data_IF_146091888181
#
_entry.id   IF_146091888181
#
_cell.length_a   1.000
_cell.length_b   1.000
_cell.length_c   1.000
_cell.angle_alpha   90.00
_cell.angle_beta   90.00
_cell.angle_gamma   90.00
#
_symmetry.space_group_name_H-M   'P 1'
#
loop_
_entity.id
_entity.type
_entity.pdbx_description
1 polymer ?
#
# COMPACT_ATOMS: atom_id res chain seq x y z
N UNK A 1 8.99 19.46 -28.61
CA UNK A 1 7.96 19.28 -28.26
C UNK A 1 8.21 17.89 -28.60
N UNK A 2 8.31 16.82 -27.20
CA UNK A 2 8.55 15.75 -27.32
C UNK A 2 7.76 15.04 -26.26
N UNK A 3 6.48 14.29 -26.39
CA UNK A 3 6.05 13.89 -25.37
C UNK A 3 6.86 12.70 -25.06
N UNK A 4 7.30 12.64 -23.79
CA UNK A 4 7.59 11.37 -23.08
C UNK A 4 6.74 10.83 -22.31
N UNK A 5 6.38 9.67 -23.59
CA UNK A 5 5.53 8.73 -22.85
C UNK A 5 6.52 7.50 -22.18
N UNK A 6 6.37 7.72 -21.00
CA UNK A 6 6.67 6.45 -20.15
C UNK A 6 6.45 5.38 -20.61
N UNK A 7 6.66 4.41 -21.41
CA UNK A 7 6.85 3.64 -22.35
C UNK A 7 6.67 2.29 -21.37
N UNK A 8 5.22 1.31 -21.18
CA UNK A 8 5.33 0.44 -20.72
C UNK A 8 5.73 -0.63 -21.68
N UNK A 9 6.96 -1.13 -21.66
CA UNK A 9 7.17 -2.23 -22.22
C UNK A 9 6.55 -3.43 -22.14
N UNK A 10 5.49 -4.08 -22.75
CA UNK A 10 5.03 -4.98 -23.03
C UNK A 10 6.13 -5.80 -23.14
N UNK A 11 6.61 -6.57 -22.30
CA UNK A 11 7.16 -8.20 -22.51
C UNK A 11 6.35 -9.05 -23.14
N UNK A 12 6.56 -9.48 -24.15
CA UNK A 12 6.04 -10.48 -24.89
C UNK A 12 6.59 -11.70 -24.10
N UNK A 13 5.31 -12.63 -23.63
CA UNK A 13 5.48 -14.00 -22.61
C UNK A 13 6.20 -14.56 -24.63
N UNK A 14 6.94 -15.16 -24.82
CA UNK A 14 7.25 -16.24 -25.50
C UNK A 14 6.98 -16.98 -24.19
N UNK A 15 5.82 -17.97 -24.35
CA UNK A 15 5.45 -19.83 -24.17
C UNK A 15 6.62 -20.53 -24.54
N UNK A 16 6.75 -20.69 -23.45
CA UNK A 16 7.72 -22.35 -23.80
C UNK A 16 6.94 -23.50 -22.75
N UNK A 17 6.46 -24.29 -23.66
CA UNK A 17 5.26 -25.33 -22.81
C UNK A 17 6.55 -26.25 -23.01
N UNK A 18 6.40 -26.52 -21.45
CA UNK A 18 7.15 -28.23 -20.83
C UNK A 18 5.93 -28.58 -20.26
N UNK A 19 5.69 -29.57 -21.66
CA UNK A 19 4.68 -30.84 -20.78
C UNK A 19 5.35 -31.49 -19.71
N UNK A 20 4.21 -31.53 -18.34
CA UNK A 20 4.63 -32.33 -17.15
C UNK A 20 2.88 -32.87 -16.99
N UNK A 21 3.23 -34.34 -17.26
CA UNK A 21 1.62 -35.46 -16.84
C UNK A 21 1.70 -35.24 -15.31
N UNK A 22 0.19 -35.12 -15.39
CA UNK A 22 -0.58 -35.46 -13.97
C UNK A 22 -0.01 -36.30 -13.26
N UNK A 23 0.46 -35.93 -11.67
CA UNK A 23 0.58 -37.19 -10.98
C UNK A 23 -0.74 -37.78 -9.93
N UNK A 24 -0.79 -38.88 -10.15
CA UNK A 24 -1.96 -39.34 -9.60
C UNK A 24 -2.23 -39.24 -8.48
N UNK A 25 -3.30 -38.75 -7.32
CA UNK A 25 -3.38 -38.45 -6.02
C UNK A 25 -4.01 -39.94 -5.23
N UNK A 26 -3.52 -40.53 -4.82
CA UNK A 26 -3.83 -41.54 -4.21
C UNK A 26 -4.32 -41.73 -2.86
N UNK A 27 -5.62 -41.12 -2.62
CA UNK A 27 -6.30 -41.11 -1.59
C UNK A 27 -6.12 -42.14 -0.39
N UNK A 28 -5.96 -41.89 1.22
CA UNK A 28 -5.86 -43.07 2.49
C UNK A 28 -7.29 -43.13 2.87
N UNK A 29 -7.53 -44.53 3.02
CA UNK A 29 -8.07 -45.29 3.48
C UNK A 29 -8.99 -44.90 4.52
N UNK A 30 -10.21 -44.64 4.40
CA UNK A 30 -10.84 -44.69 6.24
C UNK A 30 -10.98 -45.73 7.13
N UNK A 31 -10.52 -45.14 7.98
CA UNK A 31 -10.57 -46.27 9.67
C UNK A 31 -11.99 -46.09 10.27
N UNK A 32 -12.30 -47.03 10.64
CA UNK A 32 -14.04 -47.28 11.31
C UNK A 32 -13.68 -47.02 12.75
N UNK A 33 -14.88 -46.56 13.75
CA UNK A 33 -15.19 -46.60 14.46
C UNK A 33 -15.34 -47.38 15.39
N UNK A 34 -15.05 -47.70 16.77
CA UNK A 34 -15.96 -48.01 17.57
C UNK A 34 -16.55 -47.58 18.58
N UNK A 35 -18.23 -47.98 19.05
CA UNK A 35 -18.29 -46.66 19.70
C UNK A 35 -18.62 -47.44 21.36
N UNK A 36 -19.44 -46.59 22.24
CA UNK A 36 -20.00 -47.08 23.63
C UNK A 36 -18.80 -46.77 24.90
N UNK A 37 -19.53 -45.91 25.96
CA UNK A 37 -20.24 -46.23 27.03
C UNK A 37 -20.94 -44.99 27.46
N UNK A 38 -21.88 -44.62 27.84
CA UNK A 38 -22.41 -43.99 28.66
C UNK A 38 -22.28 -44.13 30.10
N UNK A 39 -22.34 -42.89 31.33
CA UNK A 39 -22.59 -43.26 32.38
C UNK A 39 -23.48 -42.14 32.64
N UNK A 40 -24.57 -42.47 33.58
CA UNK A 40 -25.83 -42.32 34.22
C UNK A 40 -25.42 -41.20 35.13
N UNK A 41 -26.07 -40.47 35.41
CA UNK A 41 -26.97 -39.03 36.00
C UNK A 41 -26.59 -39.07 37.09
N UNK A 42 -26.05 -37.89 38.21
CA UNK A 42 -26.38 -37.87 39.60
C UNK A 42 -26.71 -36.00 39.48
N UNK A 43 -27.94 -35.79 39.61
CA UNK A 43 -28.53 -34.88 39.80
C UNK A 43 -28.39 -33.82 40.83
N UNK A 44 -27.71 -32.67 41.05
CA UNK A 44 -27.16 -32.06 42.55
C UNK A 44 -27.75 -30.62 41.54
N UNK A 45 -28.87 -30.30 42.14
CA UNK A 45 -29.69 -28.51 42.26
C UNK A 45 -28.38 -27.79 42.90
N UNK A 46 -27.83 -26.93 42.15
CA UNK A 46 -27.37 -26.23 42.88
C UNK A 46 -28.48 -24.73 42.59
N UNK A 47 -28.34 -23.85 43.12
CA UNK A 47 -28.96 -22.31 43.13
C UNK A 47 -28.41 -21.64 41.88
N UNK A 48 -28.79 -21.34 41.37
CA UNK A 48 -28.65 -20.48 40.64
C UNK A 48 -28.55 -18.89 40.95
N UNK A 49 -27.75 -17.97 41.26
CA UNK A 49 -27.60 -17.05 41.59
C UNK A 49 -27.57 -15.90 40.32
N UNK A 50 -28.48 -15.29 40.46
CA UNK A 50 -28.30 -14.80 39.34
C UNK A 50 -27.44 -12.93 39.11
N UNK A 51 -26.21 -13.57 38.59
CA UNK A 51 -25.43 -12.25 38.74
C UNK A 51 -26.07 -11.90 37.40
N UNK A 52 -26.82 -9.86 37.32
CA UNK A 52 -26.69 -9.47 36.07
C UNK A 52 -25.16 -9.23 34.88
N UNK A 53 -25.26 -9.72 33.57
CA UNK A 53 -25.06 -9.54 32.92
C UNK A 53 -23.70 -8.49 33.33
N UNK A 54 -22.49 -8.42 33.00
CA UNK A 54 -21.69 -7.38 32.85
C UNK A 54 -21.64 -7.17 32.15
N UNK A 55 -22.14 -5.04 31.84
CA UNK A 55 -21.95 -4.99 30.21
C UNK A 55 -20.65 -4.93 29.80
N UNK A 56 -20.49 -5.85 28.73
CA UNK A 56 -19.54 -5.61 27.94
C UNK A 56 -19.04 -4.46 27.31
N UNK A 57 -18.35 -3.71 27.78
CA UNK A 57 -17.92 -2.38 27.27
C UNK A 57 -17.48 -2.61 26.09
N UNK A 58 -18.23 -1.85 25.39
CA UNK A 58 -18.07 -2.06 23.74
C UNK A 58 -16.49 -1.47 23.31
N UNK A 59 -15.50 -2.22 23.23
CA UNK A 59 -13.80 -1.93 22.84
C UNK A 59 -14.51 -0.48 21.55
N UNK A 60 -13.98 0.79 22.05
CA UNK A 60 -14.19 1.37 20.87
C UNK A 60 -13.24 1.00 19.90
N UNK A 61 -14.03 0.83 18.65
CA UNK A 61 -13.18 0.49 17.73
C UNK A 61 -12.38 1.66 17.19
N UNK A 62 -11.12 1.27 17.30
CA UNK A 62 -10.03 1.86 17.07
C UNK A 62 -10.39 2.50 15.55
N UNK A 63 -10.44 3.92 15.62
CA UNK A 63 -10.65 4.14 13.70
C UNK A 63 -9.44 4.16 12.87
N UNK A 64 -9.03 3.36 12.25
CA UNK A 64 -8.55 3.79 10.99
C UNK A 64 -8.53 5.19 9.57
N UNK A 65 -7.52 5.41 9.57
CA UNK A 65 -8.02 6.89 8.35
C UNK A 65 -8.19 6.31 7.19
N UNK A 66 -8.60 6.90 6.68
CA UNK A 66 -9.07 6.22 5.07
C UNK A 66 -8.31 7.34 4.23
N UNK A 67 -7.72 7.10 2.69
CA UNK A 67 -7.25 7.68 1.89
C UNK A 67 -7.42 7.25 0.41
N UNK A 68 -7.18 7.92 -0.33
CA UNK A 68 -6.33 7.56 -1.82
C UNK A 68 -5.41 7.31 -2.26
N UNK A 69 -4.99 6.39 -2.90
CA UNK A 69 -3.54 6.24 -3.73
C UNK A 69 -4.05 6.52 -5.22
N UNK A 70 -4.22 8.04 -5.46
CA UNK A 70 -4.58 7.74 -7.13
C UNK A 70 -3.66 8.01 -8.30
N UNK A 71 -2.19 7.60 -7.85
CA UNK A 71 -0.91 7.40 -8.50
C UNK A 71 -0.59 8.86 -9.01
N UNK A 72 0.12 8.66 -10.45
CA UNK A 72 1.05 9.98 -11.00
C UNK A 72 -0.26 10.53 -11.85
N UNK A 73 -1.24 10.17 -12.29
CA UNK A 73 -2.47 10.88 -13.34
C UNK A 73 -3.28 12.00 -12.41
N UNK A 74 -3.12 11.86 -11.07
CA UNK A 74 -4.00 13.41 -10.44
C UNK A 74 -2.79 14.19 -10.51
N UNK A 75 -1.85 14.51 -10.58
CA UNK A 75 -0.80 15.59 -10.94
C UNK A 75 -0.60 15.79 -12.11
N UNK A 76 -0.80 15.28 -13.35
CA UNK A 76 -1.51 15.26 -14.90
C UNK A 76 -2.47 16.35 -15.08
N UNK A 77 -3.47 16.20 -13.94
CA UNK A 77 -4.72 16.54 -14.66
C UNK A 77 -4.95 18.18 -14.93
N UNK A 78 -5.64 18.80 -15.37
CA UNK A 78 -6.13 19.96 -14.97
C UNK A 78 -6.42 20.80 -13.95
N UNK A 79 -6.07 21.96 -13.78
CA UNK A 79 -6.53 22.32 -12.32
C UNK A 79 -8.21 21.91 -12.05
N UNK A 80 -9.36 22.27 -12.73
CA UNK A 80 -10.66 21.83 -12.67
C UNK A 80 -10.90 20.22 -12.75
N UNK A 81 -10.55 19.53 -12.96
CA UNK A 81 -10.07 18.22 -12.74
C UNK A 81 -9.63 17.76 -11.54
N UNK A 82 -8.32 18.22 -11.10
CA UNK A 82 -7.84 17.77 -10.00
C UNK A 82 -8.48 18.14 -8.41
N UNK A 83 -9.62 19.49 -8.74
CA UNK A 83 -10.45 20.07 -7.82
C UNK A 83 -11.55 19.32 -7.74
N UNK A 84 -12.07 18.77 -9.01
CA UNK A 84 -12.95 18.01 -9.12
C UNK A 84 -12.95 16.22 -8.07
N UNK A 85 -11.41 16.01 -8.36
CA UNK A 85 -11.74 14.36 -8.34
C UNK A 85 -11.50 14.76 -6.20
N UNK A 86 -10.61 15.87 -5.88
CA UNK A 86 -10.46 16.07 -4.49
C UNK A 86 -11.70 16.29 -4.07
N UNK A 87 -12.74 17.15 -4.40
CA UNK A 87 -14.14 17.31 -3.89
C UNK A 87 -15.07 15.90 -4.08
N UNK A 88 -14.63 14.99 -5.00
CA UNK A 88 -14.78 13.33 -4.96
C UNK A 88 -14.41 13.12 -3.44
N UNK A 89 -13.22 13.25 -3.79
CA UNK A 89 -12.97 12.44 -2.26
C UNK A 89 -13.19 12.84 -0.65
N UNK A 90 -13.75 13.96 -0.51
CA UNK A 90 -13.92 14.68 0.40
C UNK A 90 -15.81 14.08 0.48
N UNK A 91 -16.81 13.79 -0.75
CA UNK A 91 -17.88 13.92 -0.71
C UNK A 91 -17.82 12.25 -0.27
N UNK A 92 -17.10 11.07 -0.87
CA UNK A 92 -17.16 9.99 0.00
C UNK A 92 -16.56 10.31 1.94
N UNK A 93 -15.92 11.05 2.02
CA UNK A 93 -15.57 11.37 3.05
C UNK A 93 -14.61 11.03 3.86
N UNK A 94 -13.70 10.62 2.49
CA UNK A 94 -11.76 10.69 2.85
C UNK A 94 -10.89 12.04 2.86
N UNK A 95 -10.13 12.09 3.40
CA UNK A 95 -9.20 13.11 4.25
C UNK A 95 -8.01 12.84 4.31
N UNK A 96 -7.38 11.50 3.32
CA UNK A 96 -5.83 11.82 3.11
C UNK A 96 -5.99 11.72 1.59
N UNK A 97 -4.80 11.61 0.82
CA UNK A 97 -4.30 11.24 0.13
C UNK A 97 -3.06 10.58 0.03
N UNK A 98 -2.22 9.92 -0.92
CA UNK A 98 -1.09 9.20 -1.17
C UNK A 98 -0.96 9.93 -2.50
N UNK A 99 0.38 10.89 -2.37
CA UNK A 99 1.00 11.52 -3.60
C UNK A 99 2.17 11.22 -3.42
N UNK A 100 2.83 10.76 -4.99
CA UNK A 100 4.23 10.92 -5.55
C UNK A 100 4.82 12.38 -5.47
N UNK A 101 5.74 12.14 -4.76
CA UNK A 101 6.64 13.55 -5.34
C UNK A 101 8.09 12.80 -5.79
N UNK A 102 8.27 12.77 -7.58
CA UNK A 102 8.99 12.43 -8.18
C UNK A 102 10.15 13.72 -8.45
N UNK A 103 11.25 13.15 -7.98
CA UNK A 103 12.69 13.30 -7.51
C UNK A 103 12.89 13.83 -9.36
N UNK A 104 12.76 12.82 -10.16
CA UNK A 104 13.10 12.96 -11.77
C UNK A 104 11.78 14.10 -12.70
N UNK A 105 10.96 14.22 -11.73
CA UNK A 105 9.99 15.63 -12.16
C UNK A 105 10.57 16.58 -11.49
N UNK A 106 10.70 16.75 -10.56
CA UNK A 106 10.71 18.03 -9.43
C UNK A 106 12.15 18.51 -10.01
N UNK A 107 13.27 17.91 -10.64
CA UNK A 107 14.94 18.17 -10.51
C UNK A 107 14.76 17.28 -11.67
N UNK A 108 14.18 17.93 -12.88
CA UNK A 108 14.83 16.84 -14.68
C UNK A 108 15.60 17.68 -14.74
N UNK A 109 16.44 18.77 -14.62
CA UNK A 109 17.89 19.31 -14.69
C UNK A 109 18.10 19.64 -13.66
N UNK A 110 19.45 19.20 -13.62
CA UNK A 110 20.52 18.73 -12.16
C UNK A 110 20.75 20.23 -12.05
N UNK A 111 20.42 20.36 -10.31
CA UNK A 111 20.19 21.48 -9.24
C UNK A 111 19.35 22.71 -9.93
N UNK A 112 18.33 22.13 -10.85
CA UNK A 112 17.33 22.99 -11.05
C UNK A 112 15.75 22.58 -10.33
N UNK A 113 15.07 22.75 -9.68
CA UNK A 113 13.74 22.26 -8.89
C UNK A 113 12.88 23.25 -9.58
N UNK A 114 12.00 22.59 -10.40
CA UNK A 114 10.49 22.98 -10.56
C UNK A 114 9.38 22.12 -9.70
N UNK A 115 9.35 22.78 -8.59
CA UNK A 115 8.01 22.29 -8.02
C UNK A 115 6.47 22.76 -8.17
N UNK A 116 6.43 23.60 -9.39
CA UNK A 116 4.76 24.33 -9.67
C UNK A 116 3.61 23.02 -9.71
N UNK A 117 4.08 21.43 -10.04
CA UNK A 117 3.03 20.57 -10.33
C UNK A 117 2.48 20.45 -8.93
N UNK A 118 3.65 19.67 -8.50
CA UNK A 118 3.63 19.65 -6.59
C UNK A 118 3.33 21.06 -5.85
N UNK A 119 3.48 22.01 -5.93
CA UNK A 119 2.54 23.30 -5.25
C UNK A 119 0.79 23.35 -5.94
N UNK A 120 0.71 23.08 -6.73
CA UNK A 120 -0.81 23.19 -7.56
C UNK A 120 -1.36 22.16 -6.73
N UNK A 121 -1.18 20.83 -6.40
CA UNK A 121 -1.26 19.65 -6.19
C UNK A 121 -1.48 19.34 -4.87
N UNK A 122 -0.64 19.99 -3.90
CA UNK A 122 -0.27 20.60 -2.17
C UNK A 122 -1.47 21.97 -1.63
N UNK A 123 -1.49 22.72 -2.66
CA UNK A 123 -2.41 23.73 -2.14
C UNK A 123 -3.95 23.70 -2.13
N UNK A 124 -4.09 22.49 -3.23
CA UNK A 124 -5.83 22.09 -3.99
C UNK A 124 -6.05 21.27 -2.62
N UNK A 125 -4.92 20.01 -2.51
CA UNK A 125 -5.19 19.30 -0.74
C UNK A 125 -5.40 20.22 0.03
N UNK A 126 -4.67 21.42 0.52
CA UNK A 126 -4.39 21.91 1.63
C UNK A 126 -5.53 23.02 1.83
N UNK A 127 -6.68 23.39 0.82
CA UNK A 127 -7.82 23.99 0.68
C UNK A 127 -8.35 22.91 1.04
N UNK A 128 -8.93 21.98 0.87
CA UNK A 128 -9.76 21.16 1.66
C UNK A 128 -9.78 20.24 2.66
N UNK A 129 -8.70 20.59 3.40
CA UNK A 129 -8.19 19.74 4.65
C UNK A 129 -7.84 18.31 4.57
N UNK A 130 -7.04 18.08 3.45
CA UNK A 130 -6.47 17.08 2.74
C UNK A 130 -5.74 16.55 3.26
N UNK A 131 -4.99 15.37 4.24
CA UNK A 131 -3.79 15.44 4.59
C UNK A 131 -3.09 14.24 3.68
N UNK A 132 -1.88 15.16 3.65
CA UNK A 132 -0.70 14.22 2.28
C UNK A 132 0.14 13.41 2.79
N UNK A 133 0.46 12.09 2.52
CA UNK A 133 1.53 11.23 2.49
C UNK A 133 2.09 11.18 1.27
N UNK A 134 3.43 11.81 1.67
CA UNK A 134 4.20 11.81 -0.23
C UNK A 134 5.23 10.89 0.10
N UNK A 135 4.89 10.38 -0.86
CA UNK A 135 6.33 9.43 -1.54
C UNK A 135 7.46 9.75 -2.37
N UNK A 136 8.46 9.86 -1.99
CA UNK A 136 10.05 10.25 -2.40
C UNK A 136 10.32 9.44 -3.36
N UNK A 137 11.02 9.37 -4.26
CA UNK A 137 11.43 8.05 -5.36
C UNK A 137 11.77 8.76 -6.55
N UNK A 138 12.26 7.74 -7.58
CA UNK A 138 12.09 8.20 -9.10
C UNK A 138 13.08 9.09 -9.45
N UNK A 139 14.65 8.58 -9.55
CA UNK A 139 15.81 8.85 -9.73
C UNK A 139 15.79 9.33 -11.32
N UNK A 140 15.91 10.71 -11.54
CA UNK A 140 16.12 11.14 -12.72
C UNK A 140 17.23 10.94 -14.16
N UNK A 141 17.14 10.32 -14.88
CA UNK A 141 18.38 10.01 -16.08
C UNK A 141 19.67 10.66 -15.84
N UNK A 142 19.50 11.90 -15.64
CA UNK A 142 20.64 12.63 -15.39
C UNK A 142 21.76 12.03 -14.04
N UNK A 143 21.04 11.47 -13.16
CA UNK A 143 21.58 11.27 -11.83
C UNK A 143 21.72 9.57 -12.31
N UNK A 144 21.17 8.63 -12.76
CA UNK A 144 21.53 7.69 -13.37
C UNK A 144 23.29 7.28 -13.94
N UNK A 145 23.47 6.17 -13.09
CA UNK A 145 24.79 5.51 -13.57
C UNK A 145 24.78 3.85 -13.89
N UNK A 146 26.12 3.72 -15.12
CA UNK A 146 26.19 2.58 -15.52
C UNK A 146 26.87 1.77 -15.35
N UNK A 147 27.43 0.69 -15.00
CA UNK A 147 29.53 -0.33 -14.83
C UNK A 147 29.55 0.15 -16.25
N UNK A 148 30.71 -0.94 -16.47
CA UNK A 148 31.47 -0.79 -17.68
C UNK A 148 30.60 -2.01 -18.30
N UNK A 149 29.62 -3.05 -17.86
CA UNK A 149 28.80 -4.09 -18.63
C UNK A 149 27.26 -3.21 -19.06
N UNK A 150 27.33 -2.14 -19.01
CA UNK A 150 25.85 -1.30 -19.32
C UNK A 150 25.00 -1.52 -17.71
N UNK A 151 25.09 -2.36 -16.82
CA UNK A 151 24.30 -2.66 -15.64
C UNK A 151 24.10 -1.24 -14.97
N UNK A 152 22.98 -1.30 -14.63
CA UNK A 152 22.23 -0.02 -13.96
C UNK A 152 22.76 0.07 -12.17
N UNK A 153 23.20 1.01 -12.02
CA UNK A 153 23.84 1.72 -10.65
C UNK A 153 22.61 1.96 -9.52
N UNK A 154 23.17 1.68 -8.09
CA UNK A 154 22.03 1.90 -7.47
C UNK A 154 21.92 3.10 -7.32
N UNK A 155 20.68 3.49 -6.56
CA UNK A 155 20.36 5.19 -6.68
C UNK A 155 21.46 5.76 -6.18
N UNK A 156 21.59 7.29 -6.57
CA UNK A 156 22.33 8.33 -5.77
C UNK A 156 21.55 8.52 -4.69
N UNK A 157 22.24 7.89 -3.42
CA UNK A 157 21.89 8.06 -1.93
C UNK A 157 22.22 10.04 -1.96
N UNK A 158 23.55 10.15 -1.95
CA UNK A 158 23.62 11.46 -1.99
C UNK A 158 22.66 12.41 -2.36
N UNK A 159 22.61 12.60 -3.79
CA UNK A 159 21.47 13.09 -4.82
C UNK A 159 20.15 12.92 -4.57
N UNK A 160 19.65 12.01 -3.99
CA UNK A 160 18.34 12.01 -3.55
C UNK A 160 18.13 12.56 -1.95
N UNK A 161 18.88 12.25 -1.05
CA UNK A 161 19.11 12.77 -0.02
C UNK A 161 19.29 14.22 0.59
N UNK A 162 19.74 14.93 -0.67
CA UNK A 162 18.97 16.41 -1.01
C UNK A 162 18.54 16.79 -1.31
N UNK A 163 17.49 16.04 -2.46
CA UNK A 163 16.28 15.98 -2.88
C UNK A 163 14.90 15.89 -1.63
N UNK A 164 15.20 14.91 -0.76
CA UNK A 164 14.36 14.86 0.14
C UNK A 164 14.59 15.65 0.95
N UNK A 165 15.71 16.14 1.77
CA UNK A 165 15.43 17.39 2.89
C UNK A 165 15.09 18.91 1.95
N UNK A 166 15.24 19.30 0.46
CA UNK A 166 14.24 20.44 0.06
C UNK A 166 13.31 20.16 -0.09
N UNK A 167 12.54 19.03 -0.27
CA UNK A 167 11.37 18.28 -0.37
C UNK A 167 10.41 18.31 1.21
N UNK A 168 11.49 18.34 2.41
CA UNK A 168 10.69 18.34 3.54
C UNK A 168 10.66 19.61 4.05
N UNK A 169 11.84 20.36 3.52
CA UNK A 169 11.93 21.63 4.27
C UNK A 169 10.97 22.98 3.22
N UNK A 170 10.31 22.34 2.31
CA UNK A 170 9.39 22.97 1.38
C UNK A 170 8.00 22.83 1.92
N UNK A 171 8.21 21.89 2.02
CA UNK A 171 6.39 20.81 2.35
C UNK A 171 6.15 20.49 3.92
N UNK A 172 6.67 20.77 4.91
CA UNK A 172 7.07 20.92 5.99
C UNK A 172 5.45 20.70 6.84
N UNK A 173 4.69 22.06 6.57
CA UNK A 173 3.37 22.13 7.03
C UNK A 173 2.08 21.71 6.12
N UNK A 174 2.55 21.20 4.91
CA UNK A 174 1.55 20.57 4.27
C UNK A 174 1.94 18.80 4.06
N UNK A 175 2.87 18.52 4.03
CA UNK A 175 2.71 16.87 4.13
C UNK A 175 2.96 16.30 5.70
N UNK A 176 1.99 15.02 5.79
CA UNK A 176 2.15 14.72 7.18
C UNK A 176 2.98 13.78 7.37
N UNK A 177 3.24 12.99 6.37
CA UNK A 177 4.09 11.76 6.46
C UNK A 177 4.97 11.73 5.25
N UNK A 178 6.16 10.78 5.32
CA UNK A 178 6.94 10.79 4.07
C UNK A 178 7.67 9.27 3.97
N UNK A 179 6.92 8.75 2.50
CA UNK A 179 7.57 7.52 2.60
C UNK A 179 8.60 7.27 1.46
N UNK A 180 9.45 6.68 1.98
CA UNK A 180 10.86 6.75 1.34
C UNK A 180 10.84 5.38 0.11
N UNK A 181 10.54 5.58 -1.12
CA UNK A 181 10.53 4.58 -2.41
C UNK A 181 8.77 4.20 -2.52
N UNK A 182 8.73 4.13 -3.72
CA UNK A 182 7.55 2.72 -4.19
C UNK A 182 8.09 1.38 -4.65
N UNK A 183 7.45 0.30 -3.75
CA UNK A 183 7.70 -0.67 -4.09
C UNK A 183 9.14 -1.21 -4.34
N UNK A 184 10.31 -0.96 -3.71
CA UNK A 184 11.32 -0.90 -3.97
C UNK A 184 12.09 -2.55 -3.75
N UNK A 185 11.06 -3.11 -3.34
CA UNK A 185 11.16 -4.91 -3.44
C UNK A 185 11.02 -5.51 -5.05
N UNK A 186 10.66 -4.89 -6.13
CA UNK A 186 10.32 -4.82 -7.24
C UNK A 186 11.38 -4.17 -8.04
N UNK A 187 12.35 -4.92 -8.89
CA UNK A 187 13.24 -4.37 -9.98
C UNK A 187 12.38 -3.22 -10.98
N UNK A 188 11.04 -3.42 -11.34
CA UNK A 188 10.68 -2.54 -11.92
C UNK A 188 10.26 -1.13 -11.32
N UNK A 189 10.10 -1.04 -10.53
CA UNK A 189 10.24 0.10 -9.62
C UNK A 189 11.44 0.34 -8.83
N UNK A 190 12.76 -0.70 -8.97
CA UNK A 190 14.09 -0.30 -8.22
C UNK A 190 14.86 -0.44 -9.45
N UNK A 191 15.44 0.75 -9.73
CA UNK A 191 16.46 1.01 -11.03
C UNK A 191 17.43 -0.52 -11.70
N UNK A 192 18.01 -1.13 -10.26
CA UNK A 192 19.32 -2.39 -10.45
C UNK A 192 18.19 -3.35 -9.89
N UNK A 193 18.45 -4.67 -9.66
CA UNK A 193 18.17 -5.93 -8.69
C UNK A 193 17.68 -5.85 -7.47
N UNK A 194 16.26 -5.81 -7.24
CA UNK A 194 16.23 -5.23 -5.22
C UNK A 194 17.34 -5.74 -4.65
N UNK A 195 17.22 -5.12 -3.51
CA UNK A 195 18.14 -5.47 -2.75
C UNK A 195 17.58 -4.35 -1.17
N UNK A 196 17.50 -5.24 -0.24
CA UNK A 196 17.10 -4.45 1.06
C UNK A 196 18.66 -3.78 1.87
N UNK A 197 19.78 -4.34 0.93
CA UNK A 197 20.77 -3.48 1.81
C UNK A 197 20.76 -1.90 1.34
N UNK A 198 20.98 -2.13 -0.08
CA UNK A 198 20.63 -1.01 -0.59
C UNK A 198 19.66 0.18 -0.53
N UNK A 199 18.59 -0.44 0.03
CA UNK A 199 17.66 -0.14 0.24
C UNK A 199 18.01 0.87 1.55
N UNK A 200 18.21 -0.23 2.86
CA UNK A 200 18.36 0.10 4.15
C UNK A 200 19.89 1.13 3.97
N UNK A 201 20.64 1.55 3.02
CA UNK A 201 21.19 2.64 2.65
C UNK A 201 20.80 3.76 2.25
N UNK A 202 19.91 3.59 1.45
CA UNK A 202 19.07 4.94 1.23
C UNK A 202 17.74 5.56 2.31
N UNK A 203 17.66 4.67 3.00
CA UNK A 203 16.98 4.87 3.98
C UNK A 203 17.45 6.13 5.23
N UNK A 204 18.70 5.29 5.06
CA UNK A 204 20.12 5.80 6.63
C UNK A 204 20.57 7.23 5.92
N UNK A 205 20.78 7.65 4.54
CA UNK A 205 21.07 8.50 4.00
C UNK A 205 19.79 9.65 3.95
N UNK A 206 18.74 9.55 3.68
CA UNK A 206 17.40 10.19 3.87
C UNK A 206 16.63 10.29 5.05
N UNK A 207 16.57 9.37 5.53
CA UNK A 207 15.69 9.79 6.80
C UNK A 207 16.12 11.33 7.54
N UNK A 208 17.56 11.09 7.94
CA UNK A 208 18.12 12.19 8.33
C UNK A 208 17.56 13.67 7.93
N UNK A 209 17.84 13.90 6.57
CA UNK A 209 17.38 14.83 5.59
C UNK A 209 16.20 15.54 5.59
N UNK A 210 15.04 14.33 5.79
CA UNK A 210 13.79 14.37 5.66
C UNK A 210 13.60 15.23 7.30
N UNK A 211 14.25 14.69 8.26
CA UNK A 211 13.50 15.35 9.69
C UNK A 211 14.54 16.57 10.00
N UNK A 212 15.87 16.83 8.98
CA UNK A 212 16.29 18.40 9.12
C UNK A 212 15.36 19.04 8.11
N UNK A 213 14.54 18.46 7.52
CA UNK A 213 14.13 19.72 6.57
C UNK A 213 12.83 20.09 7.60
N UNK A 214 12.17 18.40 7.78
CA UNK A 214 10.26 18.75 8.42
C UNK A 214 11.09 18.25 10.06
N UNK A 215 11.31 18.71 10.89
CA UNK A 215 11.58 18.15 12.42
C UNK A 215 10.42 17.33 12.58
N UNK A 216 9.20 17.37 12.43
CA UNK A 216 7.73 16.94 12.86
C UNK A 216 7.35 15.55 11.93
N UNK A 217 8.61 15.34 10.87
CA UNK A 217 8.55 14.42 10.04
C UNK A 217 8.13 13.18 10.43
N UNK A 218 7.10 12.57 9.87
CA UNK A 218 7.45 10.74 10.31
C UNK A 218 7.19 9.86 9.18
N UNK A 219 8.68 9.15 8.94
CA UNK A 219 9.19 8.16 7.99
C UNK A 219 8.60 7.44 8.20
N UNK A 220 8.15 6.51 7.04
CA UNK A 220 7.81 5.60 6.16
C UNK A 220 8.89 4.89 5.54
N UNK A 221 9.16 3.50 5.86
CA UNK A 221 9.92 2.49 5.63
C UNK A 221 9.03 1.06 4.69
N UNK A 222 9.46 1.08 3.42
CA UNK A 222 8.86 -0.57 2.80
C UNK A 222 8.36 -0.08 1.43
N UNK A 223 7.02 0.12 1.93
CA UNK A 223 5.65 0.27 0.39
C UNK A 223 6.15 -0.79 -0.33
N UNK A 224 5.81 -2.20 0.45
CA UNK A 224 6.18 -2.98 0.15
C UNK A 224 5.37 -3.91 -1.31
N UNK A 225 5.27 -4.32 -2.04
CA UNK A 225 4.50 -5.17 -3.13
C UNK A 225 4.39 -6.58 -2.86
N UNK A 226 3.26 -7.32 -2.83
CA UNK A 226 3.02 -8.59 -2.67
C UNK A 226 3.94 -9.16 -4.13
N UNK A 227 5.02 -10.28 -3.11
CA UNK A 227 6.26 -10.75 -4.02
C UNK A 227 6.27 -12.58 -3.34
N UNK A 228 6.98 -12.99 -4.31
CA UNK A 228 7.25 -13.83 -3.94
C UNK A 228 9.17 -13.72 -3.90
N UNK A 229 10.53 -14.85 -3.37
CA UNK A 229 11.42 -14.41 -3.78
C UNK A 229 12.33 -14.81 -5.01
N UNK A 230 12.44 -13.76 -6.51
CA UNK A 230 12.21 -14.09 -7.34
C UNK A 230 13.80 -14.18 -7.43
N UNK A 231 14.97 -14.29 -8.13
CA UNK A 231 16.17 -14.07 -7.97
C UNK A 231 16.44 -13.14 -9.31
N UNK A 232 16.73 -11.90 -8.79
CA UNK A 232 17.25 -10.70 -10.18
C UNK A 232 15.69 -9.68 -9.89
N UNK A 233 14.59 -9.91 -9.58
CA UNK A 233 13.48 -9.93 -10.22
C UNK A 233 12.69 -9.26 -8.92
N UNK A 234 12.49 -9.88 -7.58
CA UNK A 234 11.64 -9.70 -7.08
C UNK A 234 11.95 -10.29 -5.68
N UNK A 235 11.66 -9.13 -4.13
CA UNK A 235 12.08 -9.84 -2.69
C UNK A 235 10.89 -10.15 -2.52
N UNK A 236 10.59 -10.77 -1.18
CA UNK A 236 9.22 -11.30 -0.97
C UNK A 236 9.11 -9.71 0.67
N UNK A 237 7.83 -9.18 0.50
CA UNK A 237 7.91 -7.94 1.55
C UNK A 237 8.67 -8.92 3.10
N UNK A 238 8.35 -10.27 3.21
CA UNK A 238 8.93 -10.58 4.52
C UNK A 238 10.91 -10.65 5.18
N UNK A 239 11.24 -11.40 3.62
CA UNK A 239 13.03 -11.16 2.99
C UNK A 239 13.33 -9.74 2.58
N UNK A 240 12.50 -8.88 2.25
CA UNK A 240 13.19 -7.63 2.45
C UNK A 240 12.89 -6.82 3.70
N UNK A 241 11.83 -6.64 3.91
CA UNK A 241 11.94 -6.25 5.94
C UNK A 241 12.80 -6.78 6.83
N UNK A 242 13.21 -8.27 6.92
CA UNK A 242 13.96 -8.47 7.67
C UNK A 242 15.64 -7.94 7.24
N UNK A 243 15.93 -7.85 6.06
CA UNK A 243 17.27 -6.60 5.20
C UNK A 243 17.00 -5.29 6.04
N UNK A 244 15.77 -4.92 5.87
CA UNK A 244 16.07 -3.45 6.49
C UNK A 244 15.90 -3.34 7.97
N UNK A 245 15.40 -4.24 9.01
CA UNK A 245 15.62 -4.14 10.10
C UNK A 245 17.07 -4.52 10.52
N UNK A 246 17.80 -5.26 9.72
CA UNK A 246 19.30 -5.74 9.79
C UNK A 246 20.15 -4.49 9.91
N UNK A 247 20.07 -3.48 9.44
CA UNK A 247 20.41 -2.43 8.75
C UNK A 247 20.00 -0.70 8.73
N UNK A 248 18.82 -0.91 8.92
CA UNK A 248 17.92 0.14 9.63
C UNK A 248 17.53 0.83 10.76
N UNK A 249 18.56 1.35 11.69
CA UNK A 249 17.89 1.91 12.74
C UNK A 249 16.57 2.43 13.48
N UNK A 250 15.87 2.37 14.28
CA UNK A 250 14.66 2.29 14.09
C UNK A 250 14.43 3.74 14.90
N UNK A 251 15.46 4.82 14.93
CA UNK A 251 15.32 5.98 15.01
C UNK A 251 15.00 6.25 13.62
N UNK A 252 15.62 5.76 12.50
CA UNK A 252 14.86 6.47 11.13
C UNK A 252 13.88 6.51 10.45
N UNK A 253 12.97 5.53 11.12
CA UNK A 253 11.54 5.60 10.71
C UNK A 253 10.48 5.47 11.89
N UNK A 254 9.03 5.83 11.37
CA UNK A 254 8.47 5.69 12.45
C UNK A 254 7.04 4.59 12.38
N UNK A 255 7.62 3.87 11.05
CA UNK A 255 6.40 2.94 10.39
C UNK A 255 6.66 2.12 9.32
N UNK A 256 6.33 1.07 9.23
CA UNK A 256 6.75 0.08 8.08
C UNK A 256 5.15 0.35 7.17
N UNK A 257 4.93 0.38 5.55
CA UNK A 257 4.14 0.62 4.64
C UNK A 257 4.32 -0.44 3.63
N UNK A 258 3.09 -0.84 3.46
CA UNK A 258 2.88 -2.32 2.63
C UNK A 258 1.16 -1.70 1.70
N UNK A 259 1.47 -2.57 0.50
CA UNK A 259 0.39 -2.92 -0.33
C UNK A 259 0.14 -4.21 -0.44
N UNK A 260 -1.03 -4.22 0.20
CA UNK A 260 -1.83 -5.80 0.92
C UNK A 260 -2.54 -5.67 -0.27
N UNK A 261 -2.26 -5.56 -1.26
CA UNK A 261 -3.22 -6.61 -2.01
C UNK A 261 -4.03 -8.14 -2.19
N UNK A 262 -4.94 -8.14 -1.92
CA UNK A 262 -5.37 -9.69 -2.28
C UNK A 262 -6.15 -10.19 -3.28
N UNK A 263 -6.49 -9.38 -4.31
CA UNK A 263 -7.74 -9.86 -5.17
C UNK A 263 -6.91 -11.24 -6.11
N UNK A 264 -7.82 -11.73 -6.56
CA UNK A 264 -8.78 -11.69 -6.67
C UNK A 264 -9.88 -12.35 -5.53
N UNK A 265 -9.23 -12.71 -4.19
CA UNK A 265 -9.53 -13.14 -3.12
C UNK A 265 -9.73 -11.83 -2.52
N UNK A 266 -10.94 -12.44 -1.24
CA UNK A 266 -10.79 -11.43 -0.27
C UNK A 266 -9.99 -11.13 1.40
N UNK A 267 -9.86 -10.02 1.17
CA UNK A 267 -8.64 -9.71 2.38
C UNK A 267 -8.83 -10.69 3.65
N UNK A 268 -10.16 -11.05 3.46
CA UNK A 268 -10.35 -12.43 4.96
C UNK A 268 -9.70 -13.67 4.63
N UNK A 269 -9.30 -13.68 2.99
CA UNK A 269 -9.02 -15.11 2.86
C UNK A 269 -7.72 -15.45 3.66
N UNK A 270 -7.78 -16.86 3.43
CA UNK A 270 -6.95 -17.47 3.98
C UNK A 270 -5.11 -17.86 3.36
N UNK A 271 -5.58 -17.79 2.08
CA UNK A 271 -4.31 -18.16 0.72
C UNK A 271 -3.02 -17.60 1.24
N UNK A 272 -2.36 -18.39 1.26
CA UNK A 272 -0.81 -18.07 1.93
C UNK A 272 0.12 -16.95 0.75
N UNK A 273 -0.47 -16.81 -0.49
CA UNK A 273 -0.37 -15.52 -1.06
C UNK A 273 -1.16 -14.16 -0.51
N UNK A 274 -1.95 -14.17 -0.09
CA UNK A 274 -2.92 -13.17 0.35
C UNK A 274 -2.23 -12.48 1.07
N UNK A 275 -1.92 -10.87 1.17
CA UNK A 275 -0.86 -10.41 1.23
C UNK A 275 -1.52 -9.83 2.53
N UNK A 276 -2.67 -9.75 2.53
CA UNK A 276 -3.54 -9.21 4.16
C UNK A 276 -3.51 -10.44 5.05
N UNK A 277 -3.36 -11.33 4.52
CA UNK A 277 -3.53 -12.34 5.80
C UNK A 277 -2.18 -12.45 6.20
N UNK A 278 -0.90 -12.73 5.05
CA UNK A 278 0.49 -12.18 4.87
C UNK A 278 1.06 -11.35 6.37
N UNK A 279 0.19 -10.17 6.41
CA UNK A 279 0.41 -8.76 7.11
C UNK A 279 0.96 -9.57 8.94
N UNK A 280 0.53 -10.16 9.24
CA UNK A 280 0.75 -10.87 10.49
C UNK A 280 2.13 -11.46 10.42
N UNK A 281 2.41 -12.05 9.55
CA UNK A 281 4.24 -12.42 9.77
C UNK A 281 5.12 -11.08 9.37
N UNK A 282 4.63 -10.25 8.63
CA UNK A 282 5.53 -8.56 8.97
C UNK A 282 5.35 -8.23 10.58
N UNK A 283 4.18 -8.13 11.15
CA UNK A 283 3.97 -8.03 12.48
C UNK A 283 4.92 -8.50 13.33
N UNK A 284 5.03 -9.73 13.18
CA UNK A 284 6.03 -10.56 13.95
C UNK A 284 7.34 -10.43 13.72
N UNK A 285 7.84 -10.00 12.85
CA UNK A 285 9.11 -9.87 11.87
C UNK A 285 9.47 -8.40 12.97
N UNK A 286 8.26 -6.74 12.67
CA UNK A 286 8.33 -6.29 13.63
C UNK A 286 8.92 -6.62 15.23
N UNK A 287 8.39 -7.11 15.81
CA UNK A 287 8.11 -7.01 17.14
C UNK A 287 9.29 -8.00 17.98
N UNK A 288 9.52 -9.34 16.47
CA UNK A 288 10.70 -9.83 16.61
C UNK A 288 12.65 -8.60 16.76
N UNK A 289 11.98 -7.94 16.39
CA UNK A 289 13.44 -6.41 15.95
C UNK A 289 12.85 -5.31 17.09
N UNK A 290 12.23 -5.25 18.12
CA UNK A 290 11.49 -4.47 18.74
C UNK A 290 10.78 -3.77 18.67
N UNK A 291 9.87 -3.39 17.61
CA UNK A 291 9.51 -2.33 16.79
C UNK A 291 7.71 -2.84 17.48
N UNK A 292 7.31 -2.95 18.33
CA UNK A 292 6.17 -4.22 17.88
C UNK A 292 5.05 -2.90 18.50
N UNK A 293 5.50 -1.55 19.16
CA UNK A 293 4.65 -0.57 18.73
C UNK A 293 4.20 0.48 17.65
N UNK A 294 5.58 0.49 16.91
CA UNK A 294 4.68 1.15 15.15
C UNK A 294 3.98 0.28 14.34
N UNK A 295 3.28 1.37 13.42
CA UNK A 295 2.36 0.59 12.62
C UNK A 295 2.94 0.05 11.18
N UNK A 296 1.59 -0.62 10.83
CA UNK A 296 2.02 -0.92 9.26
C UNK A 296 0.70 -0.02 8.70
N UNK A 297 1.37 0.96 7.96
CA UNK A 297 0.89 1.76 6.74
C UNK A 297 0.15 0.24 5.81
N UNK A 298 -1.28 0.68 4.86
CA UNK A 298 -1.55 0.04 4.28
C UNK A 298 -1.82 1.33 2.92
N UNK A 299 -0.46 1.49 2.15
CA UNK A 299 -0.37 2.62 1.83
C UNK A 299 -0.58 2.44 -0.10
N UNK A 300 -1.38 1.38 0.00
CA UNK A 300 -1.92 0.86 -1.31
C UNK A 300 -2.96 0.04 -0.70
N UNK A 301 -4.05 -0.24 -1.51
CA UNK A 301 -5.33 -1.65 -1.66
C UNK A 301 -6.22 -0.92 -2.49
N UNK A 302 -6.54 -1.61 -3.41
CA UNK A 302 -7.04 -2.22 -4.29
C UNK A 302 -8.17 -3.51 -4.99
N UNK A 303 -8.70 -3.08 -6.25
CA UNK A 303 -8.98 -4.48 -6.66
C UNK A 303 -9.15 -3.85 -8.09
N UNK A 304 -8.78 -4.66 -9.21
CA UNK A 304 -8.97 -4.18 -10.75
C UNK A 304 -11.02 -4.83 -10.95
N UNK A 305 -11.30 -3.62 -11.84
CA UNK A 305 -12.36 -4.20 -12.33
C UNK A 305 -12.03 -4.33 -13.89
N UNK A 306 -13.01 -4.85 -15.39
CA UNK A 306 -12.67 -4.76 -16.32
C UNK A 306 -13.10 -6.09 -16.66
N UNK A 307 -12.06 -6.73 -17.54
CA UNK A 307 -11.59 -8.04 -18.51
C UNK A 307 -10.50 -8.79 -18.26
N UNK A 308 -9.40 -8.42 -17.35
CA UNK A 308 -8.29 -8.81 -17.44
C UNK A 308 -8.50 -9.99 -16.34
N UNK A 309 -7.39 -11.14 -16.54
CA UNK A 309 -7.82 -12.01 -15.72
C UNK A 309 -7.75 -12.07 -14.27
N UNK A 310 -7.12 -11.09 -13.49
CA UNK A 310 -7.53 -10.62 -12.40
C UNK A 310 -8.38 -10.13 -11.73
N UNK A 311 -9.44 -9.55 -12.92
CA UNK A 311 -10.56 -8.58 -12.93
C UNK A 311 -11.25 -9.63 -11.62
N UNK A 312 -12.26 -8.59 -11.14
CA UNK A 312 -13.28 -8.82 -10.07
C UNK A 312 -14.64 -7.87 -11.00
N UNK A 313 -15.46 -8.59 -10.33
CA UNK A 313 -16.94 -7.87 -11.20
C UNK A 313 -16.83 -6.30 -9.78
N UNK A 314 -17.72 -5.40 -10.33
CA UNK A 314 -17.60 -3.97 -9.38
C UNK A 314 -18.22 -4.37 -8.12
N UNK A 315 -19.34 -5.10 -7.95
CA UNK A 315 -19.99 -5.34 -6.64
C UNK A 315 -19.02 -6.52 -5.58
N UNK A 316 -18.12 -7.20 -6.39
CA UNK A 316 -16.88 -7.77 -5.72
C UNK A 316 -16.16 -6.65 -4.80
N UNK A 317 -15.40 -5.93 -6.10
CA UNK A 317 -14.25 -4.51 -6.15
C UNK A 317 -15.21 -3.58 -4.84
N UNK A 318 -16.35 -3.55 -4.66
CA UNK A 318 -16.99 -2.64 -3.41
C UNK A 318 -16.93 -3.50 -2.31
N UNK A 319 -17.01 -4.75 -2.40
CA UNK A 319 -17.15 -5.77 -0.86
C UNK A 319 -15.82 -5.95 -0.59
N UNK A 320 -15.10 -6.04 -1.49
CA UNK A 320 -13.69 -5.88 -1.11
C UNK A 320 -13.03 -4.72 -0.23
N UNK A 321 -13.34 -3.52 -1.06
CA UNK A 321 -12.42 -2.50 -0.64
C UNK A 321 -13.32 -1.70 0.99
N UNK A 322 -15.13 -2.23 1.44
CA UNK A 322 -15.18 -1.73 2.64
C UNK A 322 -14.62 -3.53 3.79
N UNK A 323 -14.18 -4.46 3.22
CA UNK A 323 -13.75 -5.17 3.98
C UNK A 323 -12.35 -5.11 4.48
N UNK A 324 -11.21 -4.79 3.39
CA UNK A 324 -10.23 -4.10 3.21
C UNK A 324 -10.18 -3.40 4.92
N UNK A 325 -10.89 -2.22 4.71
CA UNK A 325 -11.14 -1.12 5.40
C UNK A 325 -11.41 -2.09 7.08
N UNK A 326 -12.63 -2.62 7.19
CA UNK A 326 -12.67 -3.68 8.42
C UNK A 326 -12.27 -4.15 8.85
N UNK A 327 -11.06 -5.03 7.98
CA UNK A 327 -9.86 -5.60 8.55
C UNK A 327 -8.87 -5.09 8.73
N UNK A 328 -8.51 -3.92 8.18
CA UNK A 328 -7.40 -2.66 8.92
C UNK A 328 -7.84 -2.56 10.51
N UNK A 329 -9.06 -1.64 10.30
CA UNK A 329 -9.72 -1.59 11.67
C UNK A 329 -9.44 -2.73 13.16
N UNK A 330 -9.75 -3.78 12.59
CA UNK A 330 -9.47 -4.97 13.51
C UNK A 330 -8.19 -5.82 13.77
N UNK A 331 -7.26 -5.20 13.06
CA UNK A 331 -5.67 -5.59 13.53
C UNK A 331 -5.18 -4.45 14.19
N UNK A 332 -5.10 -4.05 14.99
CA UNK A 332 -4.67 -3.31 16.51
C UNK A 332 -3.43 -2.64 16.19
N UNK A 333 -2.61 -3.21 15.34
CA UNK A 333 -1.39 -2.68 14.51
C UNK A 333 -1.30 -2.01 13.20
N UNK A 334 -2.50 -1.79 12.70
CA UNK A 334 -2.56 -1.06 11.52
C UNK A 334 -2.48 0.20 11.78
N UNK A 335 -2.17 1.04 10.86
CA UNK A 335 -2.10 2.46 10.42
C UNK A 335 -3.31 2.89 9.32
N UNK A 336 -2.86 3.94 8.93
CA UNK A 336 -4.48 4.48 7.96
C UNK A 336 -4.22 3.50 6.73
N UNK A 337 -4.84 3.45 5.71
CA UNK A 337 -5.26 2.89 4.46
C UNK A 337 -5.73 3.34 3.24
N UNK A 338 -4.86 3.05 1.97
CA UNK A 338 -4.75 4.05 1.03
C UNK A 338 -5.59 3.46 0.15
N UNK A 339 -6.82 4.04 -0.69
CA UNK A 339 -7.44 2.82 -1.98
C UNK A 339 -6.71 2.93 -3.32
N UNK A 340 -6.67 2.34 -3.70
CA UNK A 340 -5.98 2.30 -5.17
C UNK A 340 -7.26 2.12 -6.30
N UNK A 341 -7.81 3.02 -6.93
CA UNK A 341 -7.68 4.32 -6.60
C UNK A 341 -9.10 5.19 -6.73
N UNK A 342 -9.22 6.48 -7.47
CA UNK A 342 -10.36 7.04 -7.40
C UNK A 342 -11.09 6.74 -8.30
N UNK A 343 -10.08 7.06 -9.18
CA UNK A 343 -10.52 7.11 -10.46
C UNK A 343 -10.03 6.09 -11.58
N UNK A 344 -10.75 5.39 -12.49
CA UNK A 344 -10.15 4.99 -13.44
C UNK A 344 -8.80 5.31 -14.10
N UNK A 345 -7.57 5.02 -14.62
CA UNK A 345 -6.85 5.29 -15.02
C UNK A 345 -6.61 5.97 -16.66
N UNK A 346 -7.49 4.39 -17.21
CA UNK A 346 -7.50 4.84 -18.71
C UNK A 346 -9.18 4.21 -19.07
N UNK A 347 -9.22 3.68 -20.43
CA UNK A 347 -10.68 3.25 -20.78
C UNK A 347 -9.93 1.64 -21.25
N UNK A 348 -8.98 0.98 -21.01
CA UNK A 348 -8.74 -0.45 -21.83
C UNK A 348 -9.41 -1.06 -20.27
N UNK A 349 -10.66 -1.49 -21.04
CA UNK A 349 -10.98 -3.03 -20.28
C UNK A 349 -10.00 -3.87 -19.67
N UNK A 350 -9.11 -4.49 -20.74
CA UNK A 350 -8.32 -5.56 -20.58
C UNK A 350 -6.81 -5.01 -19.83
N UNK A 351 -6.58 -3.62 -20.18
CA UNK A 351 -5.41 -3.64 -18.57
C UNK A 351 -5.79 -3.51 -17.06
N UNK A 352 -5.15 -4.20 -16.35
CA UNK A 352 -5.70 -4.03 -14.88
C UNK A 352 -5.53 -2.57 -14.38
N UNK A 353 -4.11 -1.97 -15.08
CA UNK A 353 -3.99 -0.89 -14.17
C UNK A 353 -4.92 0.44 -14.54
N UNK A 354 -5.36 0.39 -15.59
CA UNK A 354 -6.51 1.15 -16.24
C UNK A 354 -8.15 1.60 -15.18
N UNK A 355 -8.04 -0.21 -14.60
CA UNK A 355 -9.33 -0.36 -13.78
C UNK A 355 -9.31 -0.16 -12.35
N UNK A 356 -8.91 0.44 -11.84
CA UNK A 356 -8.75 0.21 -9.70
C UNK A 356 -9.95 1.13 -9.78
N UNK A 357 -10.13 2.31 -10.37
CA UNK A 357 -10.83 3.08 -9.79
C UNK A 357 -12.29 2.67 -9.10
N UNK A 358 -12.76 3.61 -8.30
CA UNK A 358 -14.37 3.44 -7.56
C UNK A 358 -15.10 4.46 -8.37
N UNK A 359 -14.35 5.39 -9.66
CA UNK A 359 -15.00 6.16 -10.30
C UNK A 359 -14.52 5.35 -11.66
N UNK A 360 -15.07 5.27 -12.94
CA UNK A 360 -14.87 5.34 -14.51
C UNK A 360 -13.90 6.56 -14.63
N UNK A 361 -13.28 5.91 -15.86
CA UNK A 361 -12.43 6.82 -16.49
C UNK A 361 -13.57 8.28 -16.77
N UNK A 362 -14.20 8.61 -17.06
CA UNK A 362 -15.23 9.54 -17.19
C UNK A 362 -16.32 10.07 -16.24
N UNK A 363 -15.40 9.74 -14.69
CA UNK A 363 -16.16 9.99 -13.52
C UNK A 363 -17.47 9.26 -13.30
N UNK A 364 -18.08 8.53 -13.59
CA UNK A 364 -18.83 7.75 -13.74
C UNK A 364 -19.60 6.69 -12.12
N UNK A 365 -19.73 6.87 -11.10
CA UNK A 365 -19.49 6.27 -9.66
C UNK A 365 -20.01 4.95 -10.19
N UNK A 366 -18.71 3.74 -9.60
CA UNK A 366 -19.43 2.70 -9.56
C UNK A 366 -19.66 1.99 -8.63
N UNK A 367 -20.85 1.46 -7.99
CA UNK A 367 -20.61 0.87 -6.49
C UNK A 367 -19.93 0.55 -5.24
N UNK A 368 -18.94 0.72 -5.94
CA UNK A 368 -17.23 1.05 -5.05
C UNK A 368 -17.61 2.35 -4.10
N UNK A 369 -18.09 3.43 -4.63
CA UNK A 369 -18.01 4.64 -4.40
C UNK A 369 -19.19 4.96 -3.53
N UNK A 370 -20.33 4.87 -3.96
CA UNK A 370 -21.91 4.46 -2.53
C UNK A 370 -21.11 3.52 -1.65
N UNK A 371 -20.49 2.23 -1.70
CA UNK A 371 -20.07 1.68 -0.51
C UNK A 371 -19.38 2.22 0.22
N UNK A 372 -18.03 2.94 0.13
CA UNK A 372 -17.91 3.49 0.66
C UNK A 372 -17.62 4.57 1.69
N UNK A 373 -18.85 5.89 0.86
CA UNK A 373 -19.27 6.63 1.61
C UNK A 373 -20.51 6.47 2.80
N UNK A 374 -21.35 5.11 2.61
CA UNK A 374 -21.89 4.41 3.56
C UNK A 374 -21.19 4.23 4.64
N UNK A 375 -19.75 3.64 4.51
CA UNK A 375 -19.32 2.97 5.59
C UNK A 375 -18.40 4.11 6.51
N UNK A 376 -17.85 4.95 5.29
CA UNK A 376 -16.75 6.03 6.31
C UNK A 376 -18.36 7.32 7.12
N UNK A 377 -19.50 7.15 6.31
CA UNK A 377 -20.14 7.88 7.21
C UNK A 377 -21.14 7.30 8.50
N UNK A 378 -20.86 5.75 8.85
CA UNK A 378 -21.22 5.16 10.06
C UNK A 378 -20.25 5.53 10.85
N UNK A 379 -18.49 5.70 10.10
CA UNK A 379 -17.68 6.07 11.49
C UNK A 379 -17.70 7.35 11.99
N UNK A 380 -18.34 8.04 11.32
CA UNK A 380 -18.66 9.78 11.87
C UNK A 380 -20.10 10.00 12.74
N UNK A 381 -21.15 9.37 12.42
CA UNK A 381 -22.03 9.21 13.67
C UNK A 381 -21.94 8.39 14.59
N UNK A 382 -20.39 7.48 14.92
CA UNK A 382 -19.84 6.87 16.27
C UNK A 382 -18.94 7.51 17.02
N UNK A 383 -18.83 8.45 16.24
CA UNK A 383 -18.23 9.80 17.49
C UNK A 383 -18.41 11.04 17.63
#
# INVERSE_FOLDING_TARGET
MAAMCVALLAYGTTTAQADAAPATLVAPARSTTPAAATPTTATTAAAVSRTAPASRARSAVKRVPVGFSPGFSIQEESLEDLRRDLDQMRAIGVTRIRLDLSWARVEGVRGRYDWSQSDRVLAETRRRGIRVLAVIGYQPDWAQRYDSAGRPQPVDRAGFARFAGAAAARYRTQVGAWEIWNEPNLQRFWIAPPNAAQYAALVNAVAPRLRAGDPGARVLVGSMSPANDVAGETVSPMTFLRGVYARVPLRNFDAVSVHPYSFPAMPTGFEEWNTFFRMRQLRQIMAANGDARSKIWLTEYGAPTGTSDEAVGEQDQAAMLVSGIREARRRGYTGPIYLYSLRDAGTDAGDREDNFGVLTHDRHAKPAYAALRRELSRDRARS
#
